data_IF_512917842376
#
_entry.id   IF_512917842376
#
_cell.length_a   1.000
_cell.length_b   1.000
_cell.length_c   1.000
_cell.angle_alpha   90.00
_cell.angle_beta   90.00
_cell.angle_gamma   90.00
#
_symmetry.space_group_name_H-M   'P 1'
#
loop_
_entity.id
_entity.type
_entity.pdbx_description
1 polymer ?
#
# COMPACT_ATOMS: atom_id res chain seq x y z
N UNK A 1 16.81 11.37 4.51
CA UNK A 1 15.34 11.81 4.83
C UNK A 1 15.14 11.67 6.15
N UNK A 2 13.98 11.80 6.91
CA UNK A 2 13.75 11.03 7.93
C UNK A 2 12.92 9.69 7.34
N UNK A 3 13.33 8.65 8.51
CA UNK A 3 13.03 7.25 8.24
C UNK A 3 11.51 7.65 8.79
N UNK A 4 10.05 7.08 7.87
CA UNK A 4 9.12 7.35 8.05
C UNK A 4 8.71 6.75 9.10
N UNK A 5 7.79 7.08 10.17
CA UNK A 5 7.03 5.94 10.95
C UNK A 5 6.51 5.36 10.21
N UNK A 6 5.84 4.01 11.22
CA UNK A 6 4.22 3.56 10.03
C UNK A 6 3.26 3.73 9.96
N UNK A 7 2.94 4.55 11.37
CA UNK A 7 1.30 4.99 11.08
C UNK A 7 1.33 6.30 9.99
N UNK A 8 2.61 7.40 10.48
CA UNK A 8 2.56 8.61 9.16
C UNK A 8 2.42 8.04 8.05
N UNK A 9 2.99 7.14 7.53
CA UNK A 9 2.99 6.82 6.07
C UNK A 9 1.86 6.24 5.50
N UNK A 10 1.41 5.43 6.48
CA UNK A 10 -0.29 5.16 6.06
C UNK A 10 -1.36 6.12 6.12
N UNK A 11 -1.08 7.04 6.89
CA UNK A 11 -2.24 8.27 6.93
C UNK A 11 -1.79 9.37 6.07
N UNK A 12 -0.31 9.21 5.28
CA UNK A 12 -0.05 10.18 4.35
C UNK A 12 -0.70 9.61 3.08
N UNK A 13 -0.33 8.37 2.57
CA UNK A 13 -1.01 7.40 1.54
C UNK A 13 -2.35 7.86 1.63
N UNK A 14 -3.17 7.79 2.73
CA UNK A 14 -4.72 7.73 2.72
C UNK A 14 -4.94 9.46 2.06
N UNK A 15 -4.53 9.77 3.05
CA UNK A 15 -4.38 11.57 2.59
C UNK A 15 -4.24 11.84 1.25
N UNK A 16 -3.03 10.93 0.68
CA UNK A 16 -2.92 11.87 -0.76
C UNK A 16 -4.01 10.99 -1.86
N UNK A 17 -4.40 9.88 -1.58
CA UNK A 17 -6.02 9.33 -2.28
C UNK A 17 -7.11 9.86 -2.07
N UNK A 18 -7.25 10.02 -0.70
CA UNK A 18 -8.74 10.46 -0.65
C UNK A 18 -9.07 12.03 -1.21
N UNK A 19 -7.98 12.83 -1.11
CA UNK A 19 -7.60 14.11 -1.40
C UNK A 19 -7.89 14.38 -2.87
N UNK A 20 -7.55 12.88 -3.92
CA UNK A 20 -7.14 13.05 -5.01
C UNK A 20 -8.50 12.40 -5.45
N UNK A 21 -9.35 11.64 -4.45
CA UNK A 21 -10.89 11.21 -5.17
C UNK A 21 -11.43 12.66 -4.92
N UNK A 22 -11.50 13.24 -3.83
CA UNK A 22 -12.01 14.51 -3.86
C UNK A 22 -11.94 15.58 -5.02
N UNK A 23 -10.69 15.93 -5.38
CA UNK A 23 -10.52 16.53 -6.71
C UNK A 23 -10.86 15.96 -7.62
N UNK A 24 -12.30 15.00 -7.75
CA UNK A 24 -12.61 14.36 -8.86
C UNK A 24 -11.85 13.44 -9.35
N UNK A 25 -10.62 12.67 -9.20
CA UNK A 25 -10.04 11.71 -9.59
C UNK A 25 -10.84 9.94 -9.63
N UNK A 26 -10.90 9.41 -10.22
CA UNK A 26 -10.75 7.93 -9.99
C UNK A 26 -9.94 7.30 -9.57
N UNK A 27 -10.42 6.12 -8.75
CA UNK A 27 -8.98 5.17 -8.16
C UNK A 27 -8.05 4.91 -8.57
N UNK A 28 -8.03 4.43 -9.80
CA UNK A 28 -6.74 4.35 -10.40
C UNK A 28 -6.11 6.01 -10.59
N UNK A 29 -6.57 6.87 -11.04
CA UNK A 29 -5.66 7.93 -10.88
C UNK A 29 -5.37 8.64 -9.73
N UNK A 30 -5.80 8.28 -8.85
CA UNK A 30 -5.81 8.65 -7.29
C UNK A 30 -4.49 7.72 -7.10
N UNK A 31 -4.50 6.11 -6.98
CA UNK A 31 -3.38 5.64 -7.16
C UNK A 31 -2.11 6.07 -7.97
N UNK A 32 -2.20 6.48 -9.27
CA UNK A 32 -1.37 6.69 -9.85
C UNK A 32 -0.88 8.35 -9.44
N UNK A 33 -1.47 9.15 -8.69
CA UNK A 33 -0.97 10.39 -7.92
C UNK A 33 -0.44 10.09 -6.90
N UNK A 34 -0.41 8.70 -5.71
CA UNK A 34 0.15 8.24 -4.71
C UNK A 34 1.57 8.18 -5.13
N UNK A 35 1.41 6.88 -6.43
CA UNK A 35 2.80 6.60 -6.68
C UNK A 35 3.76 7.90 -7.16
N UNK A 36 3.51 8.69 -7.68
CA UNK A 36 4.41 9.65 -7.96
C UNK A 36 4.76 10.94 -6.89
N UNK A 37 3.69 11.28 -6.09
CA UNK A 37 3.93 12.15 -4.75
C UNK A 37 5.09 11.18 -3.84
N UNK A 38 4.89 9.83 -4.08
CA UNK A 38 5.62 8.71 -2.57
C UNK A 38 6.62 8.65 -3.23
N UNK A 39 7.18 8.59 -4.59
CA UNK A 39 8.42 7.81 -5.50
C UNK A 39 9.55 7.79 -4.52
N UNK A 40 9.79 8.73 -3.36
CA UNK A 40 10.88 8.81 -3.27
C UNK A 40 11.07 8.11 -1.82
N UNK A 41 10.06 7.81 -1.31
CA UNK A 41 9.77 7.06 0.14
C UNK A 41 9.61 5.74 -0.13
N UNK A 42 8.88 5.25 -1.57
CA UNK A 42 9.42 3.87 -2.23
C UNK A 42 10.91 3.36 -2.79
N UNK A 43 11.42 4.44 -2.68
CA UNK A 43 13.10 3.72 -3.15
C UNK A 43 14.05 4.10 -2.18
N UNK A 44 13.35 4.59 -0.62
CA UNK A 44 14.06 4.71 0.40
C UNK A 44 14.28 3.03 1.08
N UNK A 45 13.68 2.43 1.10
CA UNK A 45 13.48 1.11 1.92
C UNK A 45 12.64 -0.31 0.98
N UNK A 46 12.49 -1.11 1.31
CA UNK A 46 12.37 -2.38 1.40
C UNK A 46 10.78 -2.29 2.28
N UNK A 47 10.56 -1.52 3.37
CA UNK A 47 9.79 -1.31 4.45
C UNK A 47 9.09 -0.60 4.08
N UNK A 48 9.29 0.74 3.76
CA UNK A 48 8.18 1.62 3.27
C UNK A 48 7.52 1.50 2.13
N UNK A 49 8.11 0.98 0.75
CA UNK A 49 7.72 0.27 -0.11
C UNK A 49 6.91 -0.81 0.16
N UNK A 50 7.02 -1.72 1.16
CA UNK A 50 5.64 -2.95 1.29
C UNK A 50 4.79 -2.42 2.33
N UNK A 51 4.53 -1.34 3.18
CA UNK A 51 3.95 -0.76 3.64
C UNK A 51 2.74 0.19 2.51
N UNK A 52 3.86 1.10 1.72
CA UNK A 52 2.90 2.13 0.43
C UNK A 52 2.32 1.47 -0.33
N UNK A 53 2.69 -0.15 -0.56
CA UNK A 53 1.76 -0.60 -1.93
C UNK A 53 0.28 -1.40 -0.68
N UNK A 54 0.41 -2.31 -0.20
CA UNK A 54 -0.14 -2.31 0.54
C UNK A 54 -1.61 -1.66 1.17
N UNK A 55 -0.97 -0.56 1.40
CA UNK A 55 -1.94 0.30 1.86
C UNK A 55 -3.31 0.70 1.11
N UNK A 56 -2.40 1.45 -0.48
CA UNK A 56 -2.72 2.16 -1.68
C UNK A 56 -3.71 0.84 -2.38
N UNK A 57 -2.69 -0.80 -2.14
CA UNK A 57 -4.04 -1.63 -2.84
C UNK A 57 -5.06 -1.90 -2.34
N UNK A 58 -4.92 -1.37 -0.69
CA UNK A 58 -6.12 -1.60 -0.16
C UNK A 58 -7.47 -0.64 -0.33
N UNK A 59 -6.89 0.80 -0.56
CA UNK A 59 -7.51 1.37 -1.03
C UNK A 59 -8.29 1.65 -2.46
N UNK A 60 -7.33 1.10 -3.46
CA UNK A 60 -8.26 0.91 -4.64
C UNK A 60 -8.77 -0.06 -4.49
N UNK A 61 -8.58 -1.46 -3.94
CA UNK A 61 -9.73 -2.32 -3.95
C UNK A 61 -10.97 -2.24 -3.42
N UNK A 62 -10.83 -1.51 -2.30
CA UNK A 62 -12.22 -0.99 -1.45
C UNK A 62 -12.89 -0.33 -2.33
N UNK A 63 -12.16 0.20 -3.78
CA UNK A 63 -13.38 1.43 -4.18
C UNK A 63 -13.39 0.16 -5.27
N UNK A 64 -13.21 -1.15 -5.39
CA UNK A 64 -13.42 -2.17 -6.40
C UNK A 64 -12.58 -2.48 -7.48
N UNK A 65 -11.89 -1.83 -7.68
CA UNK A 65 -10.90 -1.84 -8.88
C UNK A 65 -9.17 -1.89 -8.61
N UNK A 66 -8.30 -2.20 -9.21
CA UNK A 66 -6.72 -2.51 -8.66
C UNK A 66 -5.99 -2.59 -9.82
N UNK A 67 -5.45 -1.27 -10.07
CA UNK A 67 -4.35 -1.45 -10.95
C UNK A 67 -2.97 -2.52 -11.56
N UNK A 68 -3.05 -3.23 -12.65
CA UNK A 68 -2.65 -4.39 -12.74
C UNK A 68 -1.08 -3.91 -12.55
N UNK A 69 -0.22 -2.54 -12.44
CA UNK A 69 0.64 -2.25 -12.02
C UNK A 69 1.22 -2.32 -10.43
N UNK A 70 0.13 -2.10 -9.88
CA UNK A 70 0.07 -2.12 -8.40
C UNK A 70 -0.27 -4.00 -7.87
N UNK A 71 -0.89 -4.66 -8.28
CA UNK A 71 -0.99 -6.02 -8.60
C UNK A 71 0.27 -6.46 -8.56
N UNK A 72 1.03 -6.40 -9.60
CA UNK A 72 2.16 -7.25 -9.48
C UNK A 72 3.30 -7.02 -8.61
N UNK A 73 3.01 -6.04 -7.84
CA UNK A 73 4.08 -5.75 -7.22
C UNK A 73 3.81 -6.01 -5.55
N UNK A 74 2.23 -5.97 -5.27
CA UNK A 74 1.94 -6.76 -4.01
C UNK A 74 1.78 -7.90 -4.29
N UNK A 75 1.40 -8.70 -5.36
CA UNK A 75 1.39 -10.02 -5.27
C UNK A 75 2.84 -10.66 -5.38
N UNK A 76 3.93 -10.09 -5.65
CA UNK A 76 5.03 -10.22 -4.88
C UNK A 76 5.77 -10.02 -3.15
N UNK A 77 4.94 -9.35 -3.04
CA UNK A 77 5.03 -8.62 -1.41
C UNK A 77 4.45 -9.72 -0.95
N UNK A 78 3.07 -9.98 -1.12
CA UNK A 78 2.36 -10.90 -0.24
C UNK A 78 3.03 -12.56 -0.32
N UNK A 79 3.58 -12.97 -1.33
CA UNK A 79 4.30 -14.08 -1.29
C UNK A 79 5.26 -14.44 -0.57
N UNK A 80 6.10 -13.58 -0.73
CA UNK A 80 7.58 -12.85 0.26
C UNK A 80 7.67 -12.63 1.71
N UNK A 81 6.20 -12.13 1.87
CA UNK A 81 6.05 -11.75 3.22
C UNK A 81 6.63 -12.61 4.59
N UNK A 82 6.96 -11.68 5.27
CA UNK A 82 7.78 -12.80 6.79
C UNK A 82 7.52 -11.04 8.04
N UNK A 83 6.54 -11.78 8.94
CA UNK A 83 5.91 -10.90 9.96
C UNK A 83 7.64 -10.46 11.05
N UNK A 84 8.13 -11.77 10.98
CA UNK A 84 9.28 -11.96 11.68
C UNK A 84 10.31 -10.51 11.44
N UNK A 85 10.78 -10.28 10.11
CA UNK A 85 11.50 -9.65 9.11
C UNK A 85 11.10 -8.05 9.69
N UNK A 86 9.70 -8.16 9.76
CA UNK A 86 8.96 -6.41 9.51
C UNK A 86 8.64 -6.16 11.51
N UNK A 87 8.74 -7.00 12.21
CA UNK A 87 8.68 -7.42 13.70
C UNK A 87 9.83 -6.47 14.24
N UNK A 88 11.16 -6.95 13.69
CA UNK A 88 12.12 -6.11 13.82
C UNK A 88 12.63 -4.79 13.25
N UNK A 89 12.00 -4.60 12.54
CA UNK A 89 12.34 -3.04 11.98
C UNK A 89 11.08 -2.00 12.07
N UNK A 90 9.85 -2.40 12.78
CA UNK A 90 8.94 -1.55 12.73
C UNK A 90 8.49 -2.06 14.15
N UNK A 91 8.95 -3.12 15.08
CA UNK A 91 8.14 -3.08 16.44
C UNK A 91 6.94 -4.59 16.29
N UNK A 92 6.54 -4.81 17.20
CA UNK A 92 5.79 -6.07 17.14
C UNK A 92 4.14 -5.48 16.64
N UNK A 93 3.54 -4.26 17.20
CA UNK A 93 2.41 -4.00 16.64
C UNK A 93 2.02 -3.04 15.65
N UNK A 94 2.69 -2.59 14.95
CA UNK A 94 2.90 -2.03 13.37
C UNK A 94 2.88 -3.32 12.78
N UNK A 95 4.38 -3.77 12.60
CA UNK A 95 4.22 -5.21 12.41
C UNK A 95 2.78 -6.03 12.17
N UNK A 96 2.50 -6.48 13.08
CA UNK A 96 1.30 -7.15 13.39
C UNK A 96 -0.11 -6.46 12.71
N UNK A 97 -0.01 -5.51 12.98
CA UNK A 97 -1.30 -4.32 12.02
C UNK A 97 -1.05 -4.16 10.07
N UNK A 98 0.17 -4.11 9.84
CA UNK A 98 0.61 -4.86 8.35
C UNK A 98 0.36 -6.48 8.32
N UNK A 99 0.70 -7.04 8.92
CA UNK A 99 0.42 -8.46 8.97
C UNK A 99 -1.11 -8.92 8.14
N UNK A 100 -1.87 -8.15 9.36
CA UNK A 100 -3.45 -8.22 9.40
C UNK A 100 -4.10 -7.86 7.58
N UNK A 101 -3.25 -6.14 7.48
CA UNK A 101 -3.81 -5.25 5.83
C UNK A 101 -3.47 -6.24 4.76
N UNK A 102 -1.85 -7.15 5.32
CA UNK A 102 -1.89 -8.17 3.97
C UNK A 102 -2.93 -8.97 3.73
N UNK A 103 -3.33 -9.59 4.70
CA UNK A 103 -4.26 -10.87 4.52
C UNK A 103 -5.52 -10.54 4.29
N UNK A 104 -5.91 -9.42 4.59
CA UNK A 104 -6.98 -8.60 3.62
C UNK A 104 -6.89 -8.25 2.56
N UNK A 105 -5.54 -7.88 2.10
CA UNK A 105 -5.04 -7.24 1.01
C UNK A 105 -5.38 -9.00 -0.01
N UNK A 106 -4.58 -9.67 0.22
CA UNK A 106 -4.36 -11.35 -0.25
C UNK A 106 -5.86 -12.17 -0.67
N UNK A 107 -6.64 -11.76 0.40
CA UNK A 107 -7.99 -12.63 0.17
C UNK A 107 -8.85 -11.69 -0.78
N UNK A 108 -8.70 -10.34 -0.90
CA UNK A 108 -9.21 -9.30 -1.70
C UNK A 108 -8.57 -9.70 -3.18
N UNK A 109 -7.58 -10.04 -3.59
CA UNK A 109 -7.01 -10.00 -4.71
C UNK A 109 -7.49 -10.94 -6.24
N UNK A 110 -8.17 -12.58 -5.24
CA UNK A 110 -8.76 -13.28 -5.33
C UNK A 110 -9.97 -12.92 -6.27
N UNK A 111 -10.81 -11.47 -6.20
CA UNK A 111 -11.87 -11.54 -6.55
C UNK A 111 -12.28 -9.80 -6.77
N UNK A 112 -10.84 -8.65 -7.03
CA UNK A 112 -10.87 -8.01 -7.64
C UNK A 112 -10.87 -7.62 -8.90
N UNK A 113 -11.30 -6.37 -9.35
CA UNK A 113 -11.46 -6.35 -10.85
C UNK A 113 -10.22 -5.49 -10.99
N UNK A 114 -9.41 -6.58 -11.73
CA UNK A 114 -7.63 -5.76 -12.43
C UNK A 114 -7.75 -4.94 -13.40
N UNK A 115 -7.07 -3.65 -13.46
CA UNK A 115 -7.57 -2.70 -14.67
C UNK A 115 -6.28 -2.62 -14.90
N UNK A 116 -5.50 -2.65 -16.58
CA UNK A 116 -4.85 -1.92 -16.99
C UNK A 116 -4.57 -0.55 -17.61
#
# INVERSE_FOLDING_TARGET
MQDWEYNELIEYVDEVFINSINDGLNALQAGGRCLYELANVIEEGDTEKTIFYICLAHLQIDKGVLSSRIYEVVDSIVQVYDIDRFGNELGFDDAKDLSERIESVKTKLQTVAIIS
#
